data_IF_629628025657
#
_entry.id   IF_629628025657
#
_cell.length_a   1.000
_cell.length_b   1.000
_cell.length_c   1.000
_cell.angle_alpha   90.00
_cell.angle_beta   90.00
_cell.angle_gamma   90.00
#
_symmetry.space_group_name_H-M   'P 1'
#
loop_
_entity.id
_entity.type
_entity.pdbx_description
1 polymer ?
#
# COMPACT_ATOMS: atom_id res chain seq x y z
N UNK A 1 -15.16 25.14 -30.09
CA UNK A 1 -14.19 25.06 -28.59
C UNK A 1 -14.81 24.46 -27.89
N UNK A 2 -14.20 23.00 -27.58
CA UNK A 2 -14.80 22.79 -26.53
C UNK A 2 -14.37 23.11 -24.85
N UNK A 3 -15.41 22.75 -23.87
CA UNK A 3 -14.91 23.21 -23.01
C UNK A 3 -13.47 21.97 -22.14
N UNK A 4 -12.49 22.89 -21.76
CA UNK A 4 -11.24 22.04 -21.53
C UNK A 4 -11.90 21.15 -20.07
N UNK A 5 -10.97 20.13 -20.33
CA UNK A 5 -10.75 18.98 -19.10
C UNK A 5 -10.75 19.85 -17.80
N UNK A 6 -10.20 21.31 -17.81
CA UNK A 6 -10.71 21.75 -16.27
C UNK A 6 -11.70 22.46 -15.94
N UNK A 7 -12.71 22.49 -16.93
CA UNK A 7 -14.01 22.78 -16.48
C UNK A 7 -14.76 21.62 -16.27
N UNK A 8 -14.62 20.23 -16.44
CA UNK A 8 -15.18 19.29 -15.82
C UNK A 8 -15.33 19.34 -14.37
N UNK A 9 -14.34 19.33 -14.08
CA UNK A 9 -13.96 19.57 -12.38
C UNK A 9 -14.86 20.40 -11.07
N UNK A 10 -15.47 21.65 -11.90
CA UNK A 10 -16.27 21.89 -10.70
C UNK A 10 -17.79 21.54 -10.90
N UNK A 11 -18.14 19.87 -11.43
CA UNK A 11 -19.53 19.64 -11.51
C UNK A 11 -19.49 18.71 -10.35
N UNK A 12 -18.34 18.30 -10.18
CA UNK A 12 -17.94 17.13 -9.35
C UNK A 12 -18.23 17.21 -7.93
N UNK A 13 -19.32 16.39 -7.08
CA UNK A 13 -19.40 16.35 -5.60
C UNK A 13 -18.17 16.64 -5.27
N UNK A 14 -17.67 17.69 -3.99
CA UNK A 14 -16.09 17.72 -3.09
C UNK A 14 -16.41 15.99 -2.68
N UNK A 15 -16.71 15.74 -2.02
CA UNK A 15 -16.56 14.07 -1.53
C UNK A 15 -16.49 13.17 -2.62
N UNK A 16 -16.74 13.42 -3.77
CA UNK A 16 -16.41 12.56 -4.81
C UNK A 16 -15.22 12.62 -5.89
N UNK A 17 -14.51 14.09 -5.75
CA UNK A 17 -13.16 14.24 -5.23
C UNK A 17 -12.54 13.87 -4.78
N UNK A 18 -12.78 13.80 -3.62
CA UNK A 18 -11.83 13.61 -2.26
C UNK A 18 -11.75 11.62 -2.78
N UNK A 19 -12.31 11.16 -3.09
CA UNK A 19 -12.68 9.86 -3.36
C UNK A 19 -11.60 9.50 -4.31
N UNK A 20 -12.02 10.18 -5.55
CA UNK A 20 -10.59 10.42 -6.99
C UNK A 20 -9.28 10.64 -6.60
N UNK A 21 -9.02 11.56 -5.58
CA UNK A 21 -8.01 11.51 -5.13
C UNK A 21 -6.89 11.17 -4.04
N UNK A 22 -8.14 10.30 -3.40
CA UNK A 22 -7.31 9.15 -2.45
C UNK A 22 -7.14 7.76 -2.96
N UNK A 23 -8.01 7.59 -4.34
CA UNK A 23 -7.89 6.43 -5.00
C UNK A 23 -6.38 6.74 -6.04
N UNK A 24 -6.52 7.93 -6.99
CA UNK A 24 -5.08 8.66 -7.62
C UNK A 24 -3.77 8.05 -6.51
N UNK A 25 -3.98 8.56 -5.41
CA UNK A 25 -2.89 8.91 -4.19
C UNK A 25 -2.22 7.06 -3.98
N UNK A 26 -3.41 6.71 -3.77
CA UNK A 26 -3.19 5.12 -3.23
C UNK A 26 -3.02 4.23 -4.44
N UNK A 27 -3.59 4.22 -5.80
CA UNK A 27 -2.85 3.60 -6.90
C UNK A 27 -1.28 3.90 -7.14
N UNK A 28 -0.91 4.94 -6.76
CA UNK A 28 0.59 5.58 -7.15
C UNK A 28 1.70 4.73 -6.04
N UNK A 29 1.13 5.34 -5.01
CA UNK A 29 1.92 4.47 -3.98
C UNK A 29 1.84 2.59 -4.00
N UNK A 30 0.88 2.08 -4.50
CA UNK A 30 0.89 0.60 -4.65
C UNK A 30 1.85 0.53 -5.79
N UNK A 31 1.82 1.25 -7.12
CA UNK A 31 2.69 1.31 -8.09
C UNK A 31 4.08 1.16 -7.74
N UNK A 32 4.63 2.27 -6.89
CA UNK A 32 5.70 2.58 -6.27
C UNK A 32 6.27 0.98 -5.60
N UNK A 33 5.51 1.04 -4.96
CA UNK A 33 5.41 -0.63 -4.42
C UNK A 33 5.88 -1.70 -4.67
N UNK A 34 4.68 -2.04 -5.90
CA UNK A 34 4.92 -2.98 -7.02
C UNK A 34 6.60 -3.14 -7.65
N UNK A 35 7.03 -2.01 -7.94
CA UNK A 35 8.41 -1.91 -8.43
C UNK A 35 9.38 -2.23 -7.38
N UNK A 36 9.24 -2.20 -5.95
CA UNK A 36 10.58 -2.26 -5.00
C UNK A 36 10.69 -3.70 -4.65
N UNK A 37 12.01 -4.14 -4.86
CA UNK A 37 12.67 -5.45 -4.51
C UNK A 37 12.27 -5.90 -3.01
N UNK A 38 12.13 -4.90 -2.40
CA UNK A 38 12.04 -5.21 -0.97
C UNK A 38 10.85 -4.87 -0.19
N UNK A 39 10.16 -4.98 -1.00
CA UNK A 39 8.75 -4.62 -0.62
C UNK A 39 7.74 -6.55 -1.19
N UNK A 40 7.36 -6.82 0.00
CA UNK A 40 6.51 -8.01 -0.01
C UNK A 40 4.88 -7.92 0.44
N UNK A 41 3.99 -8.75 -0.44
CA UNK A 41 2.55 -8.83 0.18
C UNK A 41 2.35 -9.71 1.16
N UNK A 42 1.21 -9.77 2.28
CA UNK A 42 1.21 -10.45 2.86
C UNK A 42 -0.17 -10.98 2.56
N UNK A 43 -0.19 -12.25 2.15
CA UNK A 43 -1.50 -12.92 2.02
C UNK A 43 -2.02 -14.90 3.12
N UNK A 44 -3.31 -14.04 2.80
CA UNK A 44 -3.45 -15.17 3.86
C UNK A 44 -3.86 -16.52 3.32
N UNK A 45 -3.03 -17.67 3.83
CA UNK A 45 -2.83 -18.74 3.32
C UNK A 45 -4.58 -19.63 2.68
N UNK A 46 -5.33 -19.10 3.38
CA UNK A 46 -6.24 -20.11 2.54
C UNK A 46 -7.42 -19.62 1.26
N UNK A 47 -7.58 -17.94 1.70
CA UNK A 47 -8.77 -17.19 1.08
C UNK A 47 -7.52 -16.27 -0.02
N UNK A 48 -6.37 -16.68 0.17
CA UNK A 48 -5.07 -15.96 -0.96
C UNK A 48 -5.66 -14.07 -0.65
N UNK A 49 -6.41 -13.73 0.18
CA UNK A 49 -6.55 -12.55 0.55
C UNK A 49 -5.02 -11.56 1.36
N UNK A 50 -5.46 -10.48 0.20
CA UNK A 50 -3.88 -9.68 0.65
C UNK A 50 -4.55 -9.28 1.88
N UNK A 51 -3.69 -8.98 2.89
CA UNK A 51 -3.78 -8.67 4.74
C UNK A 51 -3.02 -7.73 5.01
N UNK A 52 -1.75 -7.28 4.29
CA UNK A 52 -1.17 -6.45 4.53
C UNK A 52 0.46 -6.41 3.90
N UNK A 53 1.54 -5.79 4.59
CA UNK A 53 2.79 -5.56 3.24
C UNK A 53 3.86 -5.68 4.55
N UNK A 54 5.28 -6.29 3.83
CA UNK A 54 6.46 -6.33 4.94
C UNK A 54 7.48 -5.47 3.90
N UNK A 55 7.88 -3.99 4.22
CA UNK A 55 8.92 -3.52 3.68
C UNK A 55 10.46 -3.63 4.40
N UNK A 56 11.71 -3.41 3.43
CA UNK A 56 12.72 -3.16 4.24
C UNK A 56 12.96 -1.72 3.43
N UNK A 57 12.65 -0.77 4.94
CA UNK A 57 12.53 0.91 4.83
C UNK A 57 13.93 1.62 4.04
N UNK A 58 14.70 0.66 5.06
CA UNK A 58 16.45 0.82 5.63
C UNK A 58 17.26 -0.45 5.18
N UNK A 59 17.58 -0.72 3.97
CA UNK A 59 18.76 -1.99 3.90
C UNK A 59 20.08 -0.65 4.02
N UNK A 60 20.85 -1.70 4.73
CA UNK A 60 22.35 -1.75 4.99
C UNK A 60 23.14 -3.06 4.53
N UNK A 61 23.43 -3.49 2.86
CA UNK A 61 23.72 -3.96 2.59
C UNK A 61 25.40 -4.69 3.19
N UNK A 62 25.86 -4.22 3.68
CA UNK A 62 27.50 -4.02 3.99
C UNK A 62 27.50 -4.71 5.73
N UNK A 63 26.27 -4.72 6.46
CA UNK A 63 26.18 -5.19 7.14
C UNK A 63 24.79 -6.08 7.16
N UNK A 64 24.85 -6.56 5.99
CA UNK A 64 23.32 -7.76 6.09
C UNK A 64 22.05 -7.42 7.00
N UNK A 65 21.81 -6.49 7.34
CA UNK A 65 20.61 -6.19 8.11
C UNK A 65 20.03 -4.54 7.40
N UNK A 66 18.82 -4.16 8.11
CA UNK A 66 18.21 -3.34 7.37
C UNK A 66 16.69 -3.24 8.63
N UNK A 67 15.97 -2.40 8.46
CA UNK A 67 14.72 -1.70 9.07
C UNK A 67 13.37 -2.52 8.54
N UNK A 68 13.17 -3.23 9.12
CA UNK A 68 11.42 -3.61 8.61
C UNK A 68 10.53 -3.02 9.01
N UNK A 69 9.84 -2.26 7.85
CA UNK A 69 8.34 -1.66 8.08
C UNK A 69 7.03 -2.45 7.88
N UNK A 70 6.38 -2.86 8.53
CA UNK A 70 5.12 -3.36 7.93
C UNK A 70 3.57 -3.00 8.38
N UNK A 71 2.64 -3.37 7.66
CA UNK A 71 1.12 -2.74 7.78
C UNK A 71 0.59 -4.33 7.91
N UNK A 72 -0.33 -4.45 8.96
CA UNK A 72 -1.66 -5.29 8.76
C UNK A 72 -2.61 -4.69 9.22
N UNK A 73 -4.11 -4.87 8.15
CA UNK A 73 -4.83 -4.81 7.93
C UNK A 73 -5.99 -4.99 9.71
N UNK A 74 -6.17 -3.74 10.15
CA UNK A 74 -6.85 -4.58 11.74
C UNK A 74 -7.79 -6.09 11.88
N UNK A 75 -8.49 -6.33 10.65
CA UNK A 75 -9.02 -7.36 11.39
C UNK A 75 -8.36 -8.43 11.62
N UNK A 76 -7.06 -8.53 10.97
CA UNK A 76 -5.86 -9.62 11.10
C UNK A 76 -5.08 -9.34 11.85
N UNK A 77 -5.29 -8.32 12.70
CA UNK A 77 -4.19 -7.69 13.87
C UNK A 77 -4.81 -9.05 15.21
N UNK A 78 -3.89 -9.72 15.72
CA UNK A 78 -3.84 -10.14 17.06
C UNK A 78 -4.10 -11.71 16.65
N UNK A 79 -4.37 -12.40 15.82
CA UNK A 79 -4.07 -13.55 15.26
C UNK A 79 -2.92 -13.98 14.89
N UNK A 80 -1.54 -13.20 15.85
CA UNK A 80 -0.25 -14.09 15.20
C UNK A 80 -0.01 -13.29 14.13
N UNK A 81 -0.38 -12.74 13.09
CA UNK A 81 -0.09 -12.40 12.29
C UNK A 81 1.31 -11.61 11.69
N UNK A 82 1.53 -10.73 12.51
CA UNK A 82 2.64 -10.22 12.62
C UNK A 82 3.90 -10.62 13.03
N UNK A 83 3.60 -11.82 14.23
CA UNK A 83 4.67 -12.77 14.49
C UNK A 83 5.29 -13.29 13.28
N UNK A 84 4.31 -14.10 12.56
CA UNK A 84 4.62 -14.74 11.27
C UNK A 84 4.93 -13.81 10.45
N UNK A 85 5.04 -12.55 10.23
CA UNK A 85 5.49 -11.97 9.51
C UNK A 85 6.90 -11.50 9.49
N UNK A 86 7.45 -11.81 10.98
CA UNK A 86 8.85 -10.76 11.22
C UNK A 86 9.56 -12.36 11.38
N UNK A 87 9.06 -13.38 11.60
CA UNK A 87 10.12 -15.00 11.51
C UNK A 87 11.32 -15.03 10.39
N UNK A 88 11.45 -14.37 9.17
CA UNK A 88 11.86 -14.22 8.18
C UNK A 88 13.33 -13.82 8.37
#
# INVERSE_FOLDING_TARGET
MGPSLAMASFLIPQWLRTITVAGEQMQSFANVLADNENAWLITEKQSGACIGYVTMDIPYPQLAIGEIGYVIGEKYQRKGVGKCAKRY
#
